data_IF_460216282667
#
_entry.id   IF_460216282667
#
_cell.length_a   1.000
_cell.length_b   1.000
_cell.length_c   1.000
_cell.angle_alpha   90.00
_cell.angle_beta   90.00
_cell.angle_gamma   90.00
#
_symmetry.space_group_name_H-M   'P 1'
#
loop_
_entity.id
_entity.type
_entity.pdbx_description
1 polymer ?
#
# COMPACT_ATOMS: atom_id res chain seq x y z
N UNK A 1 20.50 2.57 1.93
CA UNK A 1 19.83 1.54 1.92
C UNK A 1 19.16 1.70 0.92
N UNK A 2 18.84 0.17 -0.17
CA UNK A 2 18.30 -0.19 -1.04
C UNK A 2 16.79 -0.06 -0.56
N UNK A 3 15.58 0.48 -1.17
CA UNK A 3 14.81 1.25 -1.02
C UNK A 3 14.08 0.13 -1.37
N UNK A 4 12.70 -0.09 -1.03
CA UNK A 4 12.09 -1.63 -1.73
C UNK A 4 10.83 -1.18 -3.10
N UNK A 5 11.30 -1.26 -4.21
CA UNK A 5 10.68 -0.92 -5.38
C UNK A 5 9.30 -0.45 -5.13
N UNK A 6 8.54 -1.35 -4.77
CA UNK A 6 6.52 -0.64 -4.36
C UNK A 6 6.58 0.14 -3.35
N UNK A 7 7.75 0.23 -2.37
CA UNK A 7 7.31 1.78 -1.58
C UNK A 7 7.65 2.81 -1.84
N UNK A 8 8.50 2.72 -3.29
CA UNK A 8 9.11 4.19 -4.03
C UNK A 8 7.89 4.23 -4.87
N UNK A 9 7.30 3.21 -5.28
CA UNK A 9 6.24 3.38 -6.10
C UNK A 9 5.13 4.43 -5.77
N UNK A 10 5.29 4.70 -4.71
CA UNK A 10 4.13 5.36 -3.58
C UNK A 10 4.65 6.81 -3.41
N UNK A 11 6.36 6.87 -3.24
CA UNK A 11 6.54 7.85 -2.58
C UNK A 11 6.20 9.44 -2.36
N UNK A 12 5.48 9.73 -3.48
CA UNK A 12 4.85 11.14 -4.41
C UNK A 12 3.76 10.85 -3.94
N UNK A 13 3.26 10.19 -3.23
CA UNK A 13 1.51 9.85 -3.01
C UNK A 13 1.29 10.91 -1.93
N UNK A 14 0.55 12.25 -2.08
CA UNK A 14 0.10 12.48 -0.87
C UNK A 14 -0.91 11.87 -0.29
N UNK A 15 -0.32 12.13 1.39
CA UNK A 15 -1.05 11.37 2.50
C UNK A 15 -2.36 12.06 3.07
N UNK A 16 -3.64 11.75 2.73
CA UNK A 16 -4.92 12.83 2.80
C UNK A 16 -5.11 12.87 4.79
N UNK A 17 -4.39 11.48 5.46
CA UNK A 17 -4.65 11.52 6.77
C UNK A 17 -4.12 12.63 7.65
N UNK A 18 -5.02 13.13 8.25
CA UNK A 18 -4.27 13.88 9.81
C UNK A 18 -2.98 13.47 10.09
N UNK A 19 -2.28 14.43 10.50
CA UNK A 19 -0.79 13.99 10.87
C UNK A 19 -1.12 13.05 12.72
N UNK A 20 -1.74 12.95 13.10
CA UNK A 20 -2.00 12.10 14.14
C UNK A 20 -1.80 10.74 13.62
N UNK A 21 -2.79 10.30 12.39
CA UNK A 21 -3.28 9.09 11.95
C UNK A 21 -2.18 8.58 10.84
N UNK A 22 -1.05 9.58 11.02
CA UNK A 22 0.50 9.39 10.07
C UNK A 22 1.47 8.40 10.63
N UNK A 23 1.42 7.52 11.49
CA UNK A 23 2.11 6.89 12.93
C UNK A 23 2.72 5.94 11.64
N UNK A 24 2.30 5.25 10.52
CA UNK A 24 2.83 4.64 9.73
C UNK A 24 2.73 4.82 8.58
N UNK A 25 3.88 5.42 7.96
CA UNK A 25 3.79 6.42 6.45
C UNK A 25 2.49 5.71 5.57
N UNK A 26 2.04 6.50 4.77
CA UNK A 26 1.10 5.69 3.51
C UNK A 26 1.67 5.24 2.55
N UNK A 27 3.19 4.91 1.97
CA UNK A 27 3.56 4.17 1.02
C UNK A 27 3.93 2.89 1.38
N UNK A 28 4.05 2.51 2.66
CA UNK A 28 3.85 1.49 3.05
C UNK A 28 2.90 0.26 3.68
N UNK A 29 1.47 1.37 4.04
CA UNK A 29 0.33 0.62 3.77
C UNK A 29 -0.50 0.43 2.85
N UNK A 30 0.27 1.05 1.67
CA UNK A 30 -0.16 0.90 0.39
C UNK A 30 0.48 -0.53 -0.50
N UNK A 31 1.30 -0.63 -0.34
CA UNK A 31 2.71 -1.42 -0.43
C UNK A 31 2.33 -2.50 0.51
N UNK A 32 1.67 -2.89 1.43
CA UNK A 32 0.84 -3.91 2.04
C UNK A 32 -0.25 -4.53 1.53
N UNK A 33 -0.87 -3.34 1.13
CA UNK A 33 -2.40 -3.85 0.34
C UNK A 33 -1.95 -4.34 -0.66
N UNK A 34 -1.03 -3.47 -1.45
CA UNK A 34 -0.93 -3.68 -3.22
C UNK A 34 -0.67 -5.42 -2.88
N UNK A 35 0.41 -5.96 -2.54
CA UNK A 35 0.58 -7.13 -2.06
C UNK A 35 0.48 -8.22 -1.86
N UNK A 36 -0.43 -7.80 -0.72
CA UNK A 36 -1.25 -9.26 0.18
C UNK A 36 -2.17 -9.43 -0.61
N UNK A 37 -3.09 -8.17 -1.12
CA UNK A 37 -4.11 -8.60 -2.43
C UNK A 37 -3.42 -9.63 -3.48
N UNK A 38 -2.64 -9.25 -4.20
CA UNK A 38 -1.80 -9.58 -5.23
C UNK A 38 -1.35 -11.03 -4.57
N UNK A 39 -0.98 -11.47 -3.23
CA UNK A 39 -0.44 -12.83 -2.64
C UNK A 39 -1.90 -13.57 -2.45
N UNK A 40 -3.52 -12.96 -2.90
CA UNK A 40 -4.36 -13.66 -2.41
C UNK A 40 -5.36 -13.48 -1.53
N UNK A 41 -4.75 -13.00 -0.46
CA UNK A 41 -5.44 -12.18 0.72
C UNK A 41 -6.28 -11.23 0.33
N UNK A 42 -7.54 -11.21 -0.48
CA UNK A 42 -8.74 -10.40 -0.54
C UNK A 42 -9.95 -9.96 0.42
N UNK A 43 -9.30 -8.76 0.56
CA UNK A 43 -10.49 -7.97 1.31
C UNK A 43 -9.57 -7.57 2.91
N UNK A 44 -10.11 -6.62 3.05
CA UNK A 44 -8.96 -6.17 4.54
C UNK A 44 -8.90 -6.76 5.82
N UNK A 45 -9.92 -7.49 6.33
CA UNK A 45 -9.52 -8.63 7.25
C UNK A 45 -8.20 -9.41 6.84
N UNK A 46 -8.88 -10.00 5.78
CA UNK A 46 -7.16 -11.24 4.93
C UNK A 46 -5.96 -10.62 4.84
N UNK A 47 -5.89 -9.32 4.10
CA UNK A 47 -4.56 -8.35 4.92
C UNK A 47 -4.63 -8.07 6.10
N UNK A 48 -5.29 -8.19 7.41
CA UNK A 48 -4.91 -8.16 8.40
C UNK A 48 -4.00 -9.21 9.33
N UNK A 49 -5.00 -10.52 8.79
CA UNK A 49 -4.83 -11.59 9.30
C UNK A 49 -3.08 -12.07 8.57
N UNK A 50 -2.95 -11.54 7.00
CA UNK A 50 -1.97 -12.01 6.59
C UNK A 50 -0.44 -11.24 7.55
N UNK A 51 -0.70 -9.77 7.56
CA UNK A 51 0.10 -9.01 8.18
C UNK A 51 0.15 -9.57 9.54
N UNK A 52 -0.56 -10.28 10.29
CA UNK A 52 0.21 -10.74 11.70
C UNK A 52 0.73 -12.21 11.57
N UNK A 53 -0.09 -13.04 10.37
CA UNK A 53 0.67 -14.30 10.41
C UNK A 53 2.09 -14.15 10.00
N UNK A 54 2.61 -13.26 8.88
CA UNK A 54 3.72 -13.03 8.20
C UNK A 54 4.55 -12.25 8.82
N UNK A 55 4.13 -11.57 9.89
CA UNK A 55 4.79 -10.29 10.38
C UNK A 55 6.37 -10.17 10.61
N UNK A 56 6.93 -11.42 11.33
CA UNK A 56 8.06 -11.01 11.41
C UNK A 56 9.01 -11.08 9.79
N UNK A 57 8.83 -11.63 9.00
CA UNK A 57 9.08 -11.74 7.35
C UNK A 57 8.92 -10.43 6.82
N UNK A 58 7.68 -9.65 7.03
CA UNK A 58 7.40 -8.24 6.61
C UNK A 58 8.01 -7.29 7.72
N UNK A 59 8.32 -7.72 8.23
CA UNK A 59 9.26 -6.70 8.87
C UNK A 59 10.85 -7.12 8.93
N UNK A 60 11.20 -8.17 8.89
CA UNK A 60 12.47 -8.04 7.69
C UNK A 60 12.69 -7.51 6.15
N UNK A 61 11.52 -8.21 5.44
CA UNK A 61 11.38 -7.11 4.11
C UNK A 61 11.43 -5.85 4.16
N UNK A 62 10.32 -5.38 5.20
CA UNK A 62 10.12 -3.53 4.45
C UNK A 62 10.75 -2.83 5.95
N UNK A 63 11.78 -3.31 6.68
CA UNK A 63 12.25 -2.54 7.75
C UNK A 63 11.55 -1.39 8.45
N UNK A 64 10.09 -1.26 8.94
CA UNK A 64 9.21 -0.50 9.01
C UNK A 64 10.04 -0.08 10.23
N UNK A 65 9.45 2.02 10.38
CA UNK A 65 9.70 2.57 11.70
C UNK A 65 9.60 1.35 13.09
N UNK A 66 10.67 1.11 14.32
CA UNK A 66 10.17 0.94 15.24
C UNK A 66 10.06 -0.42 15.16
N UNK A 67 10.45 -1.32 14.07
CA UNK A 67 9.94 -2.74 13.69
C UNK A 67 8.14 -2.82 14.12
N UNK A 68 7.29 -1.46 13.50
CA UNK A 68 6.52 -1.93 13.56
C UNK A 68 5.37 -1.93 12.46
N UNK A 69 4.40 -2.62 11.96
CA UNK A 69 3.21 -2.89 11.26
C UNK A 69 2.14 -2.36 11.35
N UNK A 70 1.31 -1.50 10.30
CA UNK A 70 -0.13 -1.06 10.67
C UNK A 70 -1.17 -2.20 10.29
N UNK A 71 -1.87 -1.86 11.40
CA UNK A 71 -2.93 -2.84 11.74
C UNK A 71 -3.93 -2.77 10.50
N UNK A 72 -4.88 -4.02 10.10
CA UNK A 72 -6.20 -3.65 9.35
C UNK A 72 -6.58 -2.46 9.54
N UNK A 73 -7.50 -1.95 10.54
CA UNK A 73 -7.45 -0.67 10.69
C UNK A 73 -7.00 0.35 10.17
N UNK A 74 -5.63 0.52 10.09
CA UNK A 74 -4.78 1.82 9.74
C UNK A 74 -4.78 0.95 7.95
N UNK A 75 -4.41 0.39 7.46
CA UNK A 75 -4.50 0.19 6.14
C UNK A 75 -5.96 0.25 5.69
N UNK A 76 -7.10 -0.11 6.31
CA UNK A 76 -8.32 0.32 5.71
C UNK A 76 -7.99 1.67 5.67
N UNK A 77 -7.89 2.69 6.99
CA UNK A 77 -8.42 3.99 6.75
C UNK A 77 -7.11 4.89 5.80
N UNK A 78 -6.13 4.32 5.30
CA UNK A 78 -4.92 4.69 4.74
C UNK A 78 -5.83 4.63 2.75
N UNK A 79 -6.60 3.48 2.62
CA UNK A 79 -7.12 3.81 1.33
C UNK A 79 -8.40 4.31 1.50
N UNK A 80 -9.12 4.36 2.64
CA UNK A 80 -10.42 4.89 2.52
C UNK A 80 -10.65 6.80 2.14
N UNK A 81 -9.24 7.07 2.48
CA UNK A 81 -9.36 8.89 1.57
C UNK A 81 -8.49 9.33 0.41
N UNK A 82 -7.46 7.67 0.04
CA UNK A 82 -6.98 8.61 -1.09
C UNK A 82 -7.32 8.67 -2.29
N UNK A 83 -6.52 9.08 -3.09
CA UNK A 83 -6.58 9.84 -4.76
C UNK A 83 -6.27 8.43 -5.45
N UNK A 84 -7.58 7.51 -5.74
CA UNK A 84 -7.19 6.07 -6.16
C UNK A 84 -6.65 6.38 -7.84
N UNK A 85 -6.76 7.34 -8.46
CA UNK A 85 -6.48 7.44 -9.76
C UNK A 85 -5.22 7.99 -9.59
N UNK A 86 -4.25 8.55 -8.67
CA UNK A 86 -3.26 8.73 -8.60
C UNK A 86 -2.66 7.41 -8.35
N UNK A 87 -3.04 6.60 -7.58
CA UNK A 87 -2.68 5.17 -6.80
C UNK A 87 -2.48 4.01 -7.80
N UNK A 88 -3.62 4.41 -8.99
CA UNK A 88 -3.41 3.08 -10.23
C UNK A 88 -2.23 3.72 -11.22
N UNK A 89 -2.23 5.37 -10.83
CA UNK A 89 -0.96 5.71 -11.83
C UNK A 89 0.17 5.71 -11.48
N UNK A 90 0.46 5.83 -10.35
CA UNK A 90 1.59 5.06 -9.62
C UNK A 90 1.96 3.63 -9.74
N UNK A 91 1.45 2.67 -10.15
CA UNK A 91 1.02 1.28 -9.97
C UNK A 91 1.75 1.00 -11.90
N UNK A 92 0.86 1.77 -12.72
CA UNK A 92 0.94 1.70 -14.13
C UNK A 92 2.41 1.92 -14.42
N UNK A 93 2.85 3.62 -13.66
CA UNK A 93 4.03 3.35 -13.99
C UNK A 93 5.16 3.07 -13.18
N UNK A 94 5.30 2.00 -12.38
CA UNK A 94 5.81 0.75 -11.42
C UNK A 94 5.76 -0.32 -12.78
N UNK A 95 4.87 -0.73 -13.28
CA UNK A 95 5.13 -1.59 -13.92
C UNK A 95 5.55 -1.13 -15.79
N UNK A 96 5.62 -0.18 -15.59
CA UNK A 96 6.03 0.62 -16.85
C UNK A 96 4.75 0.05 -18.21
N UNK A 97 3.62 0.49 -17.59
CA UNK A 97 2.41 -0.06 -18.41
C UNK A 97 1.62 1.27 -18.40
N UNK A 98 0.95 1.69 -19.79
CA UNK A 98 0.67 3.54 -19.73
C UNK A 98 -0.75 2.48 -20.43
N UNK A 99 -2.17 2.99 -19.75
CA UNK A 99 -3.40 2.77 -19.76
C UNK A 99 -3.78 3.32 -21.00
N UNK A 100 -4.01 2.38 -21.82
CA UNK A 100 -4.66 2.96 -23.55
C UNK A 100 -6.15 3.47 -23.86
N UNK A 101 -6.00 3.91 -24.38
CA UNK A 101 -7.75 4.96 -24.73
C UNK A 101 -8.61 4.14 -24.98
N UNK A 102 -9.70 3.96 -23.79
CA UNK A 102 -10.52 2.88 -24.06
C UNK A 102 -10.55 1.89 -22.95
N UNK A 103 -9.33 1.98 -22.38
CA UNK A 103 -9.07 0.95 -20.92
C UNK A 103 -10.25 1.03 -19.96
N UNK A 104 -11.26 -0.07 -19.45
CA UNK A 104 -11.96 0.16 -18.40
C UNK A 104 -10.76 0.05 -17.40
N UNK A 105 -10.49 0.91 -16.99
CA UNK A 105 -10.56 1.34 -15.68
C UNK A 105 -11.45 1.50 -14.84
N UNK A 106 -11.28 0.97 -13.85
CA UNK A 106 -12.39 0.99 -12.37
C UNK A 106 -12.42 2.61 -12.25
N UNK A 107 -13.28 3.11 -11.84
CA UNK A 107 -13.19 4.48 -11.67
C UNK A 107 -13.95 4.16 -10.04
N UNK A 108 -13.11 4.24 -8.73
CA UNK A 108 -13.28 3.95 -7.54
C UNK A 108 -14.37 5.01 -7.24
#
# INVERSE_FOLDING_TARGET
MSQIAIIEAFAELEDPRRRAGQRHALPLCLALFTVGYAAGNQGFLAIGDWISSYREQLIDLFKPPKNRLPSYSTVRRALLHINYEQYSLCLAKFFNVQPVPGETISKI
#
